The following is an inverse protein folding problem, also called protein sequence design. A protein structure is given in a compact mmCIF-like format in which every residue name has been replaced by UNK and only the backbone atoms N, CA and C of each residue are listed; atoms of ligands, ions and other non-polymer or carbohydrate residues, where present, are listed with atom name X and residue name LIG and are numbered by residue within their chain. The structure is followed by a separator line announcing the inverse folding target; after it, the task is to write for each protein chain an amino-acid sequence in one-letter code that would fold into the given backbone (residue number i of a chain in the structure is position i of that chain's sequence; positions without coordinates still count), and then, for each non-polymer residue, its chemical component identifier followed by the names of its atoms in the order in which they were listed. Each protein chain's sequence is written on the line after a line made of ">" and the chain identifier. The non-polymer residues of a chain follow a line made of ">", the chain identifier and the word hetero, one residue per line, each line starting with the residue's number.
data_IF_321750512348
#
_entry.id   IF_321750512348
#
_cell.length_a   1.000
_cell.length_b   1.000
_cell.length_c   1.000
_cell.angle_alpha   90.00
_cell.angle_beta   90.00
_cell.angle_gamma   90.00
#
_symmetry.space_group_name_H-M   'P 1'
#
loop_
_entity.id
_entity.type
_entity.pdbx_description
1 polymer ?
#
# COMPACT_ATOMS: atom_id res chain seq x y z
N UNK A 1 -7.32 5.04 -34.28
CA UNK A 1 -6.79 5.43 -32.98
C UNK A 1 -7.90 4.76 -32.29
N UNK A 2 -7.60 3.39 -32.13
CA UNK A 2 -8.28 2.39 -30.85
C UNK A 2 -8.38 3.32 -29.61
N UNK A 3 -8.80 3.43 -28.94
CA UNK A 3 -8.66 3.66 -27.18
C UNK A 3 -8.36 2.68 -26.88
N UNK A 4 -7.19 1.90 -26.07
CA UNK A 4 -6.26 0.92 -25.04
C UNK A 4 -7.06 1.35 -24.05
N UNK A 5 -8.31 0.97 -23.89
CA UNK A 5 -8.97 0.27 -22.96
C UNK A 5 -8.00 0.03 -22.05
N UNK A 6 -7.51 0.24 -21.16
CA UNK A 6 -6.58 -0.76 -19.88
C UNK A 6 -7.45 -1.51 -19.24
N UNK A 7 -7.08 -2.88 -19.29
CA UNK A 7 -7.85 -4.09 -18.62
C UNK A 7 -8.49 -3.55 -17.21
N UNK A 8 -9.80 -3.69 -16.85
CA UNK A 8 -10.32 -3.64 -15.69
C UNK A 8 -10.03 -4.49 -14.58
N UNK A 9 -9.31 -4.01 -13.78
CA UNK A 9 -9.02 -4.89 -12.31
C UNK A 9 -9.92 -4.98 -11.49
N UNK A 10 -10.57 -3.90 -11.03
CA UNK A 10 -11.77 -4.39 -9.90
C UNK A 10 -12.97 -3.92 -10.38
N UNK A 11 -13.76 -4.51 -9.99
CA UNK A 11 -15.51 -3.76 -10.30
C UNK A 11 -16.26 -4.25 -9.28
N UNK A 12 -16.81 -3.15 -8.59
CA UNK A 12 -17.82 -3.13 -7.58
C UNK A 12 -18.90 -2.52 -8.05
N UNK A 13 -19.97 -3.41 -8.37
CA UNK A 13 -21.53 -2.56 -8.42
C UNK A 13 -22.52 -2.49 -7.26
N UNK A 14 -22.85 -1.77 -7.00
CA UNK A 14 -23.55 -1.65 -5.48
C UNK A 14 -23.01 -2.11 -4.56
N UNK A 15 -22.03 -2.42 -4.27
CA UNK A 15 -21.87 -3.76 -3.22
C UNK A 15 -21.56 -3.13 -1.52
N UNK A 16 -22.18 -3.80 -0.79
CA UNK A 16 -22.39 -3.20 0.65
C UNK A 16 -21.14 -4.64 1.28
N UNK A 17 -20.41 -3.34 1.77
CA UNK A 17 -19.05 -4.57 2.21
C UNK A 17 -19.11 -4.36 3.88
N UNK A 18 -18.93 -5.48 4.44
CA UNK A 18 -18.96 -5.46 5.83
C UNK A 18 -17.88 -6.08 6.34
N UNK A 19 -17.87 -5.69 7.81
CA UNK A 19 -16.26 -6.06 9.03
C UNK A 19 -17.16 -6.49 10.20
N UNK A 20 -16.74 -7.61 10.75
CA UNK A 20 -17.47 -8.24 11.75
C UNK A 20 -19.08 -8.00 12.08
N UNK A 21 -19.65 -8.71 10.93
CA UNK A 21 -21.00 -8.05 11.07
C UNK A 21 -21.88 -6.73 10.53
N UNK A 22 -21.02 -5.68 10.97
CA UNK A 22 -21.38 -4.21 10.59
C UNK A 22 -20.91 -4.02 8.99
N UNK A 23 -21.85 -3.26 8.39
CA UNK A 23 -21.49 -3.11 7.12
C UNK A 23 -20.92 -1.65 7.69
N UNK A 24 -20.02 -1.20 6.74
CA UNK A 24 -18.89 -0.01 6.96
C UNK A 24 -18.97 0.73 5.82
N UNK A 25 -18.95 -0.08 4.34
CA UNK A 25 -19.35 0.58 3.17
C UNK A 25 -20.66 0.16 2.51
N UNK A 26 -21.15 1.13 2.29
CA UNK A 26 -22.63 1.05 1.20
C UNK A 26 -22.75 1.63 -0.09
N UNK A 27 -23.12 0.75 -0.84
CA UNK A 27 -23.84 1.39 -2.24
C UNK A 27 -22.33 0.90 -3.00
N UNK A 28 -21.21 1.20 -2.91
CA UNK A 28 -20.06 1.00 -3.51
C UNK A 28 -20.13 0.48 -5.18
N UNK A 29 -19.90 1.44 -5.74
CA UNK A 29 -19.94 1.29 -7.29
C UNK A 29 -18.25 2.22 -7.39
N UNK A 30 -17.46 1.48 -8.05
CA UNK A 30 -16.21 1.02 -8.63
C UNK A 30 -15.32 0.63 -9.22
N UNK A 31 -14.75 0.86 -10.00
CA UNK A 31 -14.03 0.79 -11.37
C UNK A 31 -12.56 1.12 -11.22
N UNK A 32 -11.57 0.15 -10.68
CA UNK A 32 -10.21 0.66 -11.10
C UNK A 32 -9.91 -0.44 -12.00
N UNK A 33 -9.10 0.10 -13.40
CA UNK A 33 -7.89 -0.33 -14.37
C UNK A 33 -6.45 -0.67 -13.82
N UNK A 34 -6.24 -1.64 -14.60
CA UNK A 34 -4.37 -1.83 -14.83
C UNK A 34 -4.19 -0.39 -14.81
N UNK A 35 -2.57 -0.10 -14.28
CA UNK A 35 -1.76 0.96 -14.49
C UNK A 35 -2.07 2.03 -14.19
N UNK A 36 -3.37 2.17 -12.90
CA UNK A 36 -3.98 3.19 -12.12
C UNK A 36 -3.31 3.82 -10.90
N UNK A 37 -2.90 4.98 -10.70
CA UNK A 37 -1.97 5.52 -9.52
C UNK A 37 -3.42 6.47 -8.89
N UNK A 38 -4.28 5.23 -7.64
CA UNK A 38 -5.28 5.55 -7.20
C UNK A 38 -5.28 6.13 -5.49
N UNK A 39 -5.31 7.33 -5.46
CA UNK A 39 -5.31 7.75 -3.99
C UNK A 39 -6.95 7.78 -3.05
N UNK A 40 -6.67 7.22 -1.73
CA UNK A 40 -7.99 7.07 -1.25
C UNK A 40 -8.07 7.84 0.29
N UNK A 41 -8.95 9.05 -0.03
CA UNK A 41 -9.02 10.10 0.97
C UNK A 41 -10.18 9.70 1.74
N UNK A 42 -10.29 10.94 2.87
CA UNK A 42 -11.72 10.84 3.92
C UNK A 42 -11.28 10.72 5.11
N UNK A 43 -12.10 11.19 5.87
CA UNK A 43 -11.99 11.26 7.37
C UNK A 43 -11.29 9.99 8.16
N UNK A 44 -10.92 9.89 9.62
CA UNK A 44 -10.59 8.80 9.95
C UNK A 44 -12.17 7.82 10.42
N UNK A 45 -11.94 6.55 10.17
CA UNK A 45 -13.37 5.99 10.16
C UNK A 45 -14.14 5.83 9.18
N UNK A 46 -14.00 6.35 7.80
CA UNK A 46 -14.41 6.49 6.53
C UNK A 46 -14.52 5.06 5.38
N UNK A 47 -14.17 4.16 6.19
CA UNK A 47 -14.18 3.13 5.45
C UNK A 47 -12.84 2.52 4.33
N UNK A 48 -11.66 3.59 4.25
CA UNK A 48 -10.79 3.32 3.74
C UNK A 48 -9.85 1.82 3.45
N UNK A 49 -9.45 1.86 5.00
CA UNK A 49 -8.91 0.46 5.05
C UNK A 49 -9.73 -0.97 4.90
N UNK A 50 -11.21 -0.54 4.64
CA UNK A 50 -11.86 -1.64 4.44
C UNK A 50 -11.86 -1.98 3.20
N UNK A 51 -12.41 -0.57 2.38
CA UNK A 51 -11.91 -1.07 0.82
C UNK A 51 -10.66 -1.22 0.33
N UNK A 52 -9.38 -0.81 0.94
CA UNK A 52 -8.22 -1.58 0.65
C UNK A 52 -8.37 -2.70 0.74
N UNK A 53 -8.68 -3.44 2.01
CA UNK A 53 -8.52 -4.90 2.16
C UNK A 53 -9.21 -5.77 1.52
N UNK A 54 -10.80 -5.00 1.19
CA UNK A 54 -11.67 -5.92 0.49
C UNK A 54 -11.04 -5.90 -1.39
N UNK A 55 -10.18 -5.12 -1.86
CA UNK A 55 -9.68 -5.29 -3.44
C UNK A 55 -8.40 -6.27 -2.85
N UNK A 56 -7.98 -5.97 -1.49
CA UNK A 56 -6.46 -7.17 -1.60
C UNK A 56 -7.26 -8.48 -1.46
N UNK A 57 -8.36 -8.67 -1.23
CA UNK A 57 -8.98 -10.06 -1.27
C UNK A 57 -9.20 -10.75 -2.33
N UNK A 58 -9.63 -9.72 -3.55
CA UNK A 58 -9.78 -10.14 -4.78
C UNK A 58 -8.26 -10.58 -5.51
N UNK A 59 -7.34 -9.86 -5.18
CA UNK A 59 -6.59 -10.12 -5.78
C UNK A 59 -5.01 -10.84 -5.29
N UNK A 60 -5.16 -11.09 -4.35
CA UNK A 60 -3.75 -11.22 -2.80
C UNK A 60 -3.02 -11.98 -3.61
N UNK A 61 -3.25 -13.40 -4.72
CA UNK A 61 -1.91 -13.60 -5.10
C UNK A 61 -1.14 -13.15 -5.98
N UNK A 62 -1.50 -12.08 -6.63
CA UNK A 62 -0.92 -11.06 -7.91
C UNK A 62 -0.55 -9.71 -6.91
N UNK A 63 -0.69 -9.65 -5.72
CA UNK A 63 -0.79 -8.16 -5.33
C UNK A 63 0.31 -8.29 -3.91
N UNK A 64 0.82 -7.52 -3.46
CA UNK A 64 1.50 -6.62 -2.35
C UNK A 64 0.70 -5.98 -1.47
N UNK A 65 0.88 -6.06 -0.34
CA UNK A 65 -0.10 -5.00 0.47
C UNK A 65 1.08 -4.89 1.80
N UNK A 66 0.90 -3.05 1.74
CA UNK A 66 1.43 -2.70 2.99
C UNK A 66 0.19 -2.37 3.91
N UNK A 67 0.35 -3.27 5.39
CA UNK A 67 -0.24 -2.52 6.59
C UNK A 67 -0.25 -1.67 7.15
N UNK A 68 -1.55 -1.27 7.80
CA UNK A 68 -0.76 0.28 8.50
C UNK A 68 -0.33 0.00 10.12
N UNK A 69 -0.45 -1.51 10.17
CA UNK A 69 0.06 -1.67 11.49
C UNK A 69 1.56 -3.01 11.25
N UNK A 70 2.23 -2.49 9.83
CA UNK A 70 3.23 -3.09 9.58
C UNK A 70 3.30 -4.50 9.03
N UNK A 71 2.10 -5.35 9.79
CA UNK A 71 2.59 -6.81 10.32
C UNK A 71 3.84 -7.31 9.82
N UNK A 72 4.82 -6.80 10.68
CA UNK A 72 6.19 -7.72 10.50
C UNK A 72 6.11 -8.44 11.63
N UNK A 73 7.62 -8.83 12.10
CA UNK A 73 7.65 -9.94 13.16
C UNK A 73 8.77 -9.58 13.99
N UNK A 74 8.49 -8.70 15.33
CA UNK A 74 9.62 -8.27 15.90
C UNK A 74 10.78 -8.84 16.15
N UNK A 75 11.00 -9.85 16.44
CA UNK A 75 11.48 -10.82 17.05
C UNK A 75 12.59 -10.89 15.71
N UNK A 76 12.44 -10.83 14.53
CA UNK A 76 13.04 -11.15 13.42
C UNK A 76 13.87 -9.79 12.69
N UNK A 77 14.55 -10.11 12.10
CA UNK A 77 15.68 -8.62 11.37
C UNK A 77 15.19 -7.69 10.17
N UNK A 78 15.36 -6.80 10.08
CA UNK A 78 14.92 -6.34 9.11
C UNK A 78 15.26 -7.00 8.06
N UNK A 79 16.53 -8.00 7.13
CA UNK A 79 16.52 -8.49 6.61
C UNK A 79 15.48 -9.50 6.42
N UNK A 80 15.44 -10.58 7.15
CA UNK A 80 14.14 -11.41 7.31
C UNK A 80 12.79 -11.34 7.49
N UNK A 81 12.57 -10.30 7.83
CA UNK A 81 10.93 -9.62 7.84
C UNK A 81 10.28 -8.89 5.92
N UNK A 82 11.51 -8.58 5.56
CA UNK A 82 11.60 -8.27 4.39
C UNK A 82 11.86 -9.60 3.01
N UNK A 83 12.77 -10.64 4.00
CA UNK A 83 12.73 -12.32 3.07
C UNK A 83 11.40 -12.70 2.73
N UNK A 84 10.48 -12.58 4.18
CA UNK A 84 9.16 -13.17 4.51
C UNK A 84 8.18 -12.58 3.13
N UNK A 85 8.36 -11.27 2.48
CA UNK A 85 7.68 -11.43 1.31
C UNK A 85 7.54 -12.20 0.21
N UNK A 86 8.33 -13.39 0.38
CA UNK A 86 8.79 -14.08 -1.06
C UNK A 86 8.98 -15.84 -0.31
N UNK A 87 8.40 -16.33 0.85
CA UNK A 87 8.68 -16.89 1.29
C UNK A 87 7.61 -18.28 0.75
N UNK A 88 6.73 -17.77 0.05
CA UNK A 88 5.83 -19.02 -1.16
C UNK A 88 6.03 -19.32 -2.21
N UNK A 89 7.55 -18.50 -3.13
CA UNK A 89 7.93 -18.54 -3.45
C UNK A 89 9.42 -19.37 -3.65
N UNK A 90 9.63 -19.85 -2.51
CA UNK A 90 10.51 -20.84 -2.24
C UNK A 90 10.43 -22.07 -1.61
N UNK A 91 11.37 -22.84 -1.50
CA UNK A 91 11.04 -24.40 -1.58
C UNK A 91 11.03 -24.27 0.06
N UNK A 92 10.75 -24.84 1.27
CA UNK A 92 11.18 -24.79 3.18
C UNK A 92 11.92 -25.09 3.05
N UNK A 93 12.95 -26.08 2.30
CA UNK A 93 14.29 -25.67 2.57
C UNK A 93 15.27 -24.67 2.20
N UNK A 94 15.18 -24.27 1.41
CA UNK A 94 15.72 -22.75 1.01
C UNK A 94 15.53 -21.97 1.80
N UNK A 95 14.22 -21.93 2.93
CA UNK A 95 13.44 -20.72 3.36
C UNK A 95 14.26 -21.11 4.47
N UNK A 96 14.90 -22.48 5.00
CA UNK A 96 15.33 -22.71 6.39
C UNK A 96 16.63 -22.31 6.67
N UNK A 97 17.14 -22.30 4.80
CA UNK A 97 18.76 -22.32 5.08
C UNK A 97 19.04 -20.09 5.01
N UNK A 98 18.34 -20.11 4.38
CA UNK A 98 17.96 -18.20 4.34
C UNK A 98 18.15 -17.33 5.71
N UNK A 99 16.96 -18.31 6.57
CA UNK A 99 16.90 -17.70 8.17
C UNK A 99 17.90 -18.04 9.03
N UNK A 100 18.41 -18.73 8.79
CA UNK A 100 20.16 -19.42 9.68
C UNK A 100 21.44 -18.66 8.69
N UNK A 101 21.02 -18.81 7.36
CA UNK A 101 22.45 -17.93 6.49
C UNK A 101 21.95 -17.53 5.29
N UNK A 102 21.65 -16.21 5.19
CA UNK A 102 21.05 -15.70 4.04
C UNK A 102 22.06 -15.58 2.60
N UNK A 103 21.35 -16.76 1.44
CA UNK A 103 22.46 -16.60 0.54
C UNK A 103 22.82 -15.49 -0.44
N UNK A 104 23.59 -15.31 -1.03
CA UNK A 104 24.23 -14.27 -1.50
C UNK A 104 23.53 -13.36 -2.25
N UNK A 105 22.89 -14.19 -3.22
CA UNK A 105 21.82 -13.90 -4.50
C UNK A 105 20.32 -13.23 -3.54
N UNK A 106 20.03 -13.93 -2.13
CA UNK A 106 19.06 -13.24 -1.53
C UNK A 106 19.44 -11.63 -0.74
N UNK A 107 20.98 -11.72 -0.74
CA UNK A 107 21.26 -10.58 -0.14
C UNK A 107 21.20 -9.28 -1.45
N UNK A 108 21.55 -9.76 -2.56
CA UNK A 108 21.83 -8.74 -3.66
C UNK A 108 20.11 -8.43 -4.43
N UNK A 109 19.23 -9.15 -3.84
CA UNK A 109 18.24 -8.85 -4.10
C UNK A 109 17.22 -7.90 -3.32
N UNK A 110 17.70 -8.04 -1.54
CA UNK A 110 17.01 -7.15 -0.92
C UNK A 110 18.02 -5.95 -0.35
N UNK A 111 19.21 -5.64 -0.53
CA UNK A 111 20.12 -4.82 -0.28
C UNK A 111 19.95 -3.52 -0.81
N UNK A 112 19.74 -3.79 -2.20
CA UNK A 112 18.99 -2.63 -2.83
C UNK A 112 17.83 -1.68 -2.32
N UNK A 113 16.58 -2.80 -2.35
CA UNK A 113 15.80 -2.11 -1.69
C UNK A 113 15.67 -1.58 -0.49
N UNK A 114 16.53 -1.78 0.68
CA UNK A 114 16.84 -1.21 1.69
C UNK A 114 17.46 -0.16 1.50
N UNK A 115 18.31 -0.28 0.11
CA UNK A 115 19.41 1.06 0.17
C UNK A 115 18.27 1.63 -0.14
N UNK A 116 17.31 2.00 -1.39
CA UNK A 116 16.53 2.65 -1.70
C UNK A 116 15.57 3.38 -0.23
N UNK A 117 15.27 2.88 0.32
CA UNK A 117 14.35 3.43 1.31
C UNK A 117 15.32 3.84 2.81
N UNK A 118 16.59 4.14 2.66
CA UNK A 118 17.71 4.58 3.86
C UNK A 118 17.27 3.78 4.89
N UNK A 119 17.45 2.28 4.58
CA UNK A 119 17.22 1.63 6.05
C UNK A 119 18.27 0.11 6.31
N UNK A 120 19.52 0.29 4.78
CA UNK A 120 20.20 -0.66 4.82
C UNK A 120 21.45 -1.08 6.00
N UNK A 121 21.75 -0.09 6.68
CA UNK A 121 22.73 -0.23 7.34
C UNK A 121 22.32 -1.04 8.64
N UNK A 122 20.72 -1.06 8.87
CA UNK A 122 20.00 -1.93 10.16
C UNK A 122 19.71 -3.28 9.33
N UNK A 123 20.23 -3.71 8.31
CA UNK A 123 19.52 -5.04 7.98
C UNK A 123 19.68 -5.98 9.00
N UNK A 124 20.38 -5.87 9.86
CA UNK A 124 20.71 -7.34 10.49
C UNK A 124 20.13 -7.13 12.28
N UNK A 125 19.74 -5.72 12.58
CA UNK A 125 18.81 -5.44 13.58
C UNK A 125 17.52 -6.04 13.67
N UNK A 126 17.01 -6.27 14.66
CA UNK A 126 16.02 -7.04 14.98
C UNK A 126 14.73 -5.47 14.48
N UNK A 127 12.89 -6.05 14.00
CA UNK A 127 12.57 -4.91 13.69
C UNK A 127 11.91 -4.42 14.72
N UNK A 128 11.79 -5.52 16.36
CA UNK A 128 11.42 -4.97 17.71
C UNK A 128 12.35 -3.57 18.23
N UNK A 129 13.58 -3.16 17.60
CA UNK A 129 14.35 -2.28 18.30
C UNK A 129 14.25 -0.97 17.34
N UNK A 130 13.58 -0.90 16.18
CA UNK A 130 13.24 -0.08 15.24
C UNK A 130 11.89 1.17 15.37
N UNK A 131 12.63 2.30 15.45
CA UNK A 131 11.23 3.65 15.37
C UNK A 131 10.10 3.27 14.18
N UNK A 132 8.86 4.00 14.92
CA UNK A 132 7.63 3.47 13.85
C UNK A 132 8.21 3.79 12.42
N UNK A 133 9.08 5.26 12.01
CA UNK A 133 8.90 5.40 10.81
C UNK A 133 10.00 4.61 10.20
N UNK A 134 11.03 3.44 11.01
CA UNK A 134 11.85 2.23 9.98
C UNK A 134 10.96 1.61 10.33
N UNK A 135 10.01 1.22 10.84
CA UNK A 135 9.45 -0.44 10.53
C UNK A 135 8.22 -0.18 9.71
N UNK A 136 7.78 1.11 9.17
CA UNK A 136 6.81 1.30 8.32
C UNK A 136 7.90 0.84 7.13
N UNK A 137 8.96 1.73 6.63
CA UNK A 137 10.21 1.77 5.62
C UNK A 137 10.55 -0.18 5.25
N UNK A 138 10.96 -0.72 6.11
CA UNK A 138 10.71 -2.59 6.45
C UNK A 138 9.57 -3.05 5.40
N UNK A 139 8.14 -2.67 6.07
CA UNK A 139 6.92 -2.80 5.74
C UNK A 139 6.69 -2.34 3.82
N UNK A 140 7.22 -1.46 3.52
CA UNK A 140 7.04 -1.23 2.00
C UNK A 140 7.92 -2.14 1.39
N UNK A 141 9.45 -1.96 2.34
CA UNK A 141 10.32 -2.87 1.87
C UNK A 141 10.60 -4.03 1.43
N UNK A 142 9.14 -4.98 2.36
CA UNK A 142 8.94 -6.12 1.91
C UNK A 142 7.76 -6.20 0.88
N UNK A 143 6.90 -5.51 0.89
CA UNK A 143 6.12 -5.28 -0.20
C UNK A 143 6.86 -5.03 -1.71
N UNK A 144 7.89 -4.28 -1.90
CA UNK A 144 8.63 -4.17 -2.88
C UNK A 144 9.43 -5.32 -3.18
N UNK A 145 10.02 -6.04 -2.39
CA UNK A 145 10.74 -7.54 -2.71
C UNK A 145 9.81 -8.26 -3.07
N UNK A 146 8.61 -8.44 -2.76
CA UNK A 146 7.29 -9.15 -2.93
C UNK A 146 7.56 -9.25 -4.89
N UNK A 147 7.51 -8.34 -5.73
CA UNK A 147 7.90 -7.15 -6.75
C UNK A 147 6.59 -8.33 -7.62
N UNK A 148 5.38 -7.70 -7.19
CA UNK A 148 4.06 -7.97 -7.79
C UNK A 148 4.00 -6.68 -8.53
N UNK A 149 3.01 -6.80 -9.84
CA UNK A 149 2.65 -5.54 -10.23
C UNK A 149 1.42 -4.98 -9.79
N UNK A 150 0.80 -5.67 -8.58
CA UNK A 150 -0.62 -4.37 -7.79
C UNK A 150 -0.09 -4.72 -6.47
N UNK A 151 0.21 -3.20 -5.93
CA UNK A 151 0.59 -2.51 -4.68
C UNK A 151 -0.73 -1.70 -4.20
N UNK A 152 -1.39 -2.34 -2.97
CA UNK A 152 -2.15 -2.06 -2.28
C UNK A 152 -1.51 -1.24 -1.00
N UNK A 153 -1.70 0.10 -0.19
CA UNK A 153 -1.14 0.12 0.55
C UNK A 153 -2.35 1.25 1.76
N UNK A 154 -2.11 0.61 3.02
CA UNK A 154 -2.60 1.38 3.88
C UNK A 154 -2.17 2.16 4.97
N UNK A 155 -2.22 3.50 4.35
CA UNK A 155 -1.50 4.57 5.02
C UNK A 155 0.11 4.67 4.81
N UNK A 156 0.93 4.51 3.79
CA UNK A 156 2.42 3.71 3.58
C UNK A 156 3.38 4.50 4.70
N UNK A 157 2.94 6.14 4.39
CA UNK A 157 3.84 7.03 5.06
C UNK A 157 3.47 7.12 6.36
N UNK A 158 2.69 7.55 7.10
CA UNK A 158 2.08 7.91 8.32
C UNK A 158 2.73 7.93 9.40
N UNK A 159 4.21 7.45 9.74
CA UNK A 159 5.08 7.41 10.82
C UNK A 159 6.65 7.56 10.13
N UNK A 160 6.57 7.92 8.79
CA UNK A 160 7.80 8.48 7.47
C UNK A 160 7.87 9.69 7.78
N UNK A 161 8.79 10.69 8.07
CA UNK A 161 8.89 12.16 8.42
C UNK A 161 8.28 12.55 6.66
N UNK A 162 8.10 13.95 6.95
CA UNK A 162 7.28 14.33 5.69
C UNK A 162 8.20 15.03 4.44
N UNK A 163 9.72 14.78 4.82
CA UNK A 163 10.38 15.10 3.87
C UNK A 163 11.15 13.60 2.96
N UNK A 164 10.97 12.39 3.61
CA UNK A 164 11.16 11.44 2.40
C UNK A 164 10.06 10.76 2.55
N UNK A 165 8.62 10.68 3.21
CA UNK A 165 7.32 9.98 2.84
C UNK A 165 7.05 10.26 1.14
N UNK A 166 7.79 11.46 0.74
CA UNK A 166 7.97 11.72 -0.70
C UNK A 166 8.55 10.73 -2.20
N UNK A 167 10.04 10.52 -1.28
CA UNK A 167 10.99 9.71 -1.80
C UNK A 167 9.94 8.31 -1.99
N UNK A 168 9.64 7.91 -1.07
CA UNK A 168 8.86 6.50 -0.53
C UNK A 168 7.80 5.90 -1.58
N UNK A 169 7.15 7.21 -1.49
CA UNK A 169 5.44 7.03 -2.52
C UNK A 169 5.84 7.19 -3.90
N UNK A 170 7.24 7.79 -4.05
CA UNK A 170 7.73 7.50 -5.70
C UNK A 170 8.07 6.31 -6.16
N UNK A 171 8.82 5.43 -4.99
CA UNK A 171 9.51 4.60 -5.06
C UNK A 171 8.32 3.54 -5.11
N UNK A 172 7.23 3.45 -4.69
CA UNK A 172 5.92 2.58 -4.49
C UNK A 172 5.65 2.67 -6.17
N UNK A 173 5.15 3.60 -7.23
CA UNK A 173 5.01 4.06 -7.93
C UNK A 173 5.57 3.80 -8.82
N UNK A 174 6.78 3.84 -8.48
CA UNK A 174 7.91 3.24 -9.87
C UNK A 174 8.06 1.56 -9.92
N UNK A 175 8.38 0.76 -9.02
CA UNK A 175 7.91 -0.94 -8.70
C UNK A 175 6.81 -1.25 -8.85
N UNK A 176 5.39 -0.86 -8.75
CA UNK A 176 3.99 -1.51 -9.03
C UNK A 176 3.51 -0.83 -10.11
N UNK A 177 2.93 -1.36 -11.22
CA UNK A 177 2.32 -1.09 -12.17
C UNK A 177 0.85 -0.27 -12.22
N UNK A 178 0.25 -0.61 -11.41
CA UNK A 178 -1.05 -0.80 -10.54
C UNK A 178 -0.85 -0.22 -8.93
N UNK A 179 -1.43 1.29 -8.51
CA UNK A 179 -1.21 1.05 -6.92
C UNK A 179 -2.55 1.71 -6.39
N UNK A 180 -3.05 1.36 -5.13
CA UNK A 180 -3.84 2.17 -4.46
C UNK A 180 -4.17 1.94 -3.10
N UNK A 181 -3.61 3.53 -3.28
CA UNK A 181 -3.38 3.79 -1.51
C UNK A 181 -3.91 4.78 -0.61
N UNK A 182 -4.27 4.56 0.87
CA UNK A 182 -5.07 6.01 1.39
C UNK A 182 -4.16 6.47 2.01
N UNK A 183 -3.87 7.65 2.08
CA UNK A 183 -2.93 8.87 2.44
C UNK A 183 -4.01 9.76 3.27
N UNK A 184 -3.60 10.42 4.68
CA UNK A 184 -3.87 10.78 5.66
C UNK A 184 -3.92 12.63 4.94
N UNK A 185 -2.44 12.64 4.07
CA UNK A 185 -2.07 14.08 3.83
C UNK A 185 -2.58 14.02 2.54
N UNK A 186 -3.53 14.56 2.42
CA UNK A 186 -4.05 15.36 0.77
C UNK A 186 -3.31 15.41 -0.57
N UNK A 187 -1.83 16.78 0.58
CA UNK A 187 -1.18 16.60 -0.30
C UNK A 187 -0.41 15.91 -1.25
N UNK A 188 0.13 14.60 -0.39
CA UNK A 188 0.08 13.37 -0.91
C UNK A 188 -0.66 12.64 -1.63
N UNK A 189 -1.47 12.92 -1.13
CA UNK A 189 -2.44 12.08 -2.18
C UNK A 189 -2.45 12.63 -3.46
N UNK A 190 -2.80 14.09 -4.12
CA UNK A 190 -2.88 14.85 -4.86
C UNK A 190 -1.67 14.47 -5.92
N UNK A 191 -0.19 14.52 -5.36
CA UNK A 191 0.74 14.67 -5.82
C UNK A 191 1.42 13.28 -6.42
N UNK A 192 0.85 12.16 -5.89
CA UNK A 192 1.58 10.68 -6.14
C UNK A 192 0.57 9.70 -6.70
N UNK A 193 -1.14 10.46 -6.81
CA UNK A 193 -1.92 9.53 -7.27
C UNK A 193 -2.54 10.49 -8.61
N UNK A 194 -3.16 9.93 -9.30
CA UNK A 194 -3.65 10.12 -10.74
C UNK A 194 -5.00 10.52 -10.62
N UNK A 195 -5.61 9.97 -9.78
CA UNK A 195 -7.19 9.77 -9.54
C UNK A 195 -7.52 9.49 -7.82
N UNK A 196 -8.82 10.07 -7.58
CA UNK A 196 -8.48 10.41 -5.75
C UNK A 196 -10.18 9.63 -5.95
N UNK A 197 -10.57 8.99 -4.74
CA UNK A 197 -11.67 8.73 -4.28
C UNK A 197 -11.90 9.02 -3.16
N UNK A 198 -12.56 9.81 -2.84
CA UNK A 198 -13.15 10.96 -1.37
C UNK A 198 -14.35 9.97 -0.55
N UNK A 199 -13.89 9.22 0.25
CA UNK A 199 -14.64 8.36 1.19
C UNK A 199 -15.06 9.19 2.52
N UNK A 200 -16.25 8.90 2.58
CA UNK A 200 -16.74 10.13 4.26
C UNK A 200 -17.89 8.96 4.06
N UNK A 201 -18.49 8.36 5.35
CA UNK A 201 -19.24 7.50 6.53
C UNK A 201 -19.69 6.70 5.40
N UNK A 202 -19.06 5.73 5.17
CA UNK A 202 -18.77 4.66 4.50
C UNK A 202 -19.25 4.63 2.98
N UNK A 203 -19.60 5.64 2.29
CA UNK A 203 -19.58 5.69 0.51
C UNK A 203 -18.73 6.70 0.13
N UNK A 204 -18.48 6.83 -1.07
CA UNK A 204 -17.97 7.38 -2.06
C UNK A 204 -18.45 8.29 -2.34
N UNK A 205 -18.03 9.90 -1.96
CA UNK A 205 -18.07 11.15 -2.07
C UNK A 205 -18.17 11.16 -3.68
N UNK A 206 -17.16 11.01 -4.00
CA UNK A 206 -16.20 11.89 -5.56
C UNK A 206 -15.19 10.65 -5.60
N UNK A 207 -15.15 10.76 -7.18
CA UNK A 207 -14.10 9.71 -8.13
C UNK A 207 -13.94 10.55 -8.71
N UNK A 208 -12.58 10.97 -8.86
CA UNK A 208 -11.83 12.09 -10.06
C UNK A 208 -11.03 12.21 -9.81
N UNK A 209 -10.10 12.98 -11.38
CA UNK A 209 -8.27 12.95 -11.81
C UNK A 209 -8.25 14.32 -10.35
N UNK A 210 -6.50 13.53 -10.01
CA UNK A 210 -6.13 14.54 -8.81
C UNK A 210 -6.10 15.82 -9.25
N UNK A 211 -6.10 16.50 -10.68
CA UNK A 211 -6.18 17.98 -11.08
C UNK A 211 -8.02 18.19 -10.90
N UNK A 212 -8.64 17.68 -10.50
CA UNK A 212 -10.51 18.08 -10.67
C UNK A 212 -10.73 18.17 -8.96
N UNK A 213 -9.77 18.00 -8.16
CA UNK A 213 -9.82 17.81 -6.68
C UNK A 213 -9.91 19.42 -6.40
N UNK A 214 -10.43 20.10 -6.07
CA UNK A 214 -10.52 21.66 -6.26
C UNK A 214 -10.51 21.41 -4.09
N UNK A 215 -10.29 22.55 -3.39
CA UNK A 215 -10.32 23.43 -2.02
C UNK A 215 -11.85 22.94 -1.45
N UNK A 216 -12.92 23.20 -2.38
CA UNK A 216 -14.15 23.42 -2.22
C UNK A 216 -14.67 21.59 -1.81
N UNK A 217 -14.37 20.96 -2.93
CA UNK A 217 -14.48 19.43 -2.76
C UNK A 217 -14.14 18.89 -1.49
N UNK A 218 -12.51 19.00 -1.30
CA UNK A 218 -12.01 18.81 -0.20
C UNK A 218 -12.75 19.19 1.33
N UNK A 219 -13.00 20.05 1.51
CA UNK A 219 -13.96 21.02 2.17
C UNK A 219 -15.63 20.50 2.54
N UNK A 220 -16.08 19.67 1.50
CA UNK A 220 -17.44 19.42 1.40
C UNK A 220 -16.96 17.76 2.15
N UNK A 221 -15.87 17.06 1.99
CA UNK A 221 -15.93 15.92 1.97
C UNK A 221 -14.96 15.65 3.79
N UNK A 222 -14.42 16.71 3.85
CA UNK A 222 -14.06 16.78 6.01
C UNK A 222 -15.29 17.60 6.80
N UNK A 223 -15.92 18.09 5.96
CA UNK A 223 -16.84 19.55 7.18
C UNK A 223 -18.25 18.62 7.14
N UNK A 224 -18.56 17.54 6.27
CA UNK A 224 -20.27 16.80 6.77
C UNK A 224 -19.91 16.33 7.61
N UNK A 225 -19.65 16.58 9.30
CA UNK A 225 -20.16 16.37 10.30
C UNK A 225 -21.79 16.48 11.02
#
# INVERSE_FOLDING_TARGET
>A
MGSDTLPLLFNLDQENISYQDTTILKNVTLEINQGEKVGLIGPSGAGKTTLLRTLYQRVSEQSSFVHQHYALVPQLSVFHNVYVGRLDRNTTSQNLINLVYPREQVRQEIFPVLDSLGIKEKSFVRVGELSGGEMQRVAVARAIYRQESILLADEPVSSIDPHQAGAVLELINQVAETVVMSLHAVELALKYAERIIGLHNGEIQFDLSAEEVTPVILKELYQQS
#
